data_IF_126582387152
#
_entry.id   IF_126582387152
#
_cell.length_a   1.000
_cell.length_b   1.000
_cell.length_c   1.000
_cell.angle_alpha   90.00
_cell.angle_beta   90.00
_cell.angle_gamma   90.00
#
_symmetry.space_group_name_H-M   'P 1'
#
loop_
_entity.id
_entity.type
_entity.pdbx_description
1 polymer ?
#
# COMPACT_ATOMS: atom_id res chain seq x y z
N UNK A 1 1.53 -41.63 -13.25
CA UNK A 1 1.36 -41.21 -12.41
C UNK A 1 1.89 -39.77 -12.18
N UNK A 2 2.15 -38.52 -12.88
CA UNK A 2 2.81 -37.73 -13.27
C UNK A 2 3.12 -36.32 -12.04
N UNK A 3 3.89 -36.43 -11.06
CA UNK A 3 3.74 -35.31 -10.19
C UNK A 3 4.05 -34.15 -10.62
N UNK A 4 3.20 -33.33 -10.62
CA UNK A 4 3.23 -31.71 -10.82
C UNK A 4 4.17 -31.29 -9.83
N UNK A 5 5.17 -31.10 -10.16
CA UNK A 5 6.24 -30.67 -9.23
C UNK A 5 6.36 -28.85 -10.12
N UNK A 6 5.18 -27.82 -10.05
CA UNK A 6 5.18 -26.66 -9.54
C UNK A 6 6.39 -26.15 -8.96
N UNK A 7 7.48 -26.07 -9.41
CA UNK A 7 8.65 -24.73 -9.10
C UNK A 7 7.98 -23.89 -8.52
N UNK A 8 8.30 -23.92 -7.24
CA UNK A 8 7.97 -22.91 -6.16
C UNK A 8 9.36 -21.55 -6.79
N UNK A 9 9.05 -21.23 -7.88
CA UNK A 9 9.86 -19.85 -8.52
C UNK A 9 9.03 -18.61 -7.64
N UNK A 10 10.34 -18.24 -6.67
CA UNK A 10 9.25 -16.83 -6.56
C UNK A 10 9.84 -15.80 -7.67
N UNK A 11 8.80 -15.27 -7.99
CA UNK A 11 8.78 -14.65 -9.15
C UNK A 11 9.01 -12.91 -8.72
N UNK A 12 10.26 -12.75 -9.08
CA UNK A 12 10.64 -11.50 -8.80
C UNK A 12 10.26 -10.39 -9.97
N UNK A 13 9.51 -9.69 -9.74
CA UNK A 13 9.20 -8.45 -11.09
C UNK A 13 10.16 -7.77 -11.71
N UNK A 14 10.25 -7.00 -12.79
CA UNK A 14 11.47 -6.57 -13.66
C UNK A 14 11.83 -5.18 -12.94
N UNK A 15 12.70 -4.26 -12.97
CA UNK A 15 12.74 -2.98 -12.55
C UNK A 15 11.27 -1.85 -12.99
N UNK A 16 10.68 -1.05 -12.54
CA UNK A 16 9.66 -0.38 -12.62
C UNK A 16 9.93 0.26 -14.53
N UNK A 17 11.40 0.76 -14.70
CA UNK A 17 11.72 0.92 -15.49
C UNK A 17 11.66 0.19 -16.91
N UNK A 18 11.33 -0.76 -17.08
CA UNK A 18 11.31 -2.15 -17.75
C UNK A 18 9.86 -3.04 -17.80
N UNK A 19 8.78 -2.44 -17.35
CA UNK A 19 7.66 -2.92 -17.08
C UNK A 19 7.18 -2.64 -18.60
N UNK A 20 6.65 -3.44 -19.33
CA UNK A 20 5.74 -3.53 -20.59
C UNK A 20 4.52 -2.59 -19.92
N UNK A 21 3.92 -2.09 -20.60
CA UNK A 21 2.58 -1.54 -20.78
C UNK A 21 1.87 -1.72 -22.02
N UNK A 22 0.57 -2.70 -21.42
CA UNK A 22 0.22 -3.07 -22.45
C UNK A 22 -1.24 -2.27 -22.31
N UNK A 23 -1.35 -1.15 -23.75
CA UNK A 23 -2.06 -0.51 -23.96
C UNK A 23 -3.54 -1.19 -24.77
N UNK A 24 -3.77 -2.73 -24.74
CA UNK A 24 -4.51 -3.31 -24.73
C UNK A 24 -5.58 -3.77 -24.26
N UNK A 25 -6.87 -3.17 -24.48
CA UNK A 25 -7.80 -2.51 -24.11
C UNK A 25 -8.20 -4.16 -23.00
N UNK A 26 -8.60 -3.67 -21.59
CA UNK A 26 -8.78 -4.84 -20.48
C UNK A 26 -9.82 -5.57 -21.09
N UNK A 27 -9.02 -7.32 -20.82
CA UNK A 27 -9.99 -8.70 -20.78
C UNK A 27 -11.69 -7.88 -19.99
N UNK A 28 -12.29 -9.20 -20.64
CA UNK A 28 -13.79 -8.81 -20.11
C UNK A 28 -13.97 -9.06 -18.84
N UNK A 29 -12.65 -9.70 -18.12
CA UNK A 29 -12.55 -10.27 -16.49
C UNK A 29 -11.92 -9.00 -16.19
N UNK A 30 -10.90 -8.06 -16.37
CA UNK A 30 -10.62 -7.05 -15.97
C UNK A 30 -11.31 -5.96 -15.98
N UNK A 31 -12.10 -5.66 -16.84
CA UNK A 31 -13.08 -4.73 -17.33
C UNK A 31 -14.72 -5.01 -15.89
N UNK A 32 -14.26 -6.47 -15.55
CA UNK A 32 -14.94 -6.29 -14.30
C UNK A 32 -14.67 -5.94 -12.50
N UNK A 33 -13.69 -6.76 -12.99
CA UNK A 33 -12.40 -6.07 -11.78
C UNK A 33 -12.27 -4.35 -11.60
N UNK A 34 -12.59 -3.86 -12.78
CA UNK A 34 -12.43 -2.06 -12.66
C UNK A 34 -13.78 -1.50 -12.25
N UNK A 35 -15.24 -2.24 -12.85
CA UNK A 35 -16.42 -1.67 -12.74
C UNK A 35 -16.68 -2.08 -11.40
N UNK A 36 -16.06 -3.11 -10.45
CA UNK A 36 -16.31 -3.61 -9.03
C UNK A 36 -15.76 -2.75 -8.78
N UNK A 37 -14.93 -2.02 -8.67
CA UNK A 37 -13.82 -1.58 -7.74
C UNK A 37 -14.48 0.11 -7.98
N UNK A 38 -14.56 0.63 -8.96
CA UNK A 38 -15.93 1.79 -9.26
C UNK A 38 -17.07 2.25 -8.40
N UNK A 39 -17.73 0.89 -8.39
CA UNK A 39 -18.93 0.38 -8.30
C UNK A 39 -18.86 0.92 -6.39
N UNK A 40 -17.43 -0.43 -5.79
CA UNK A 40 -17.67 -0.05 -4.22
C UNK A 40 -16.50 0.64 -3.45
N UNK A 41 -16.76 2.01 -4.13
CA UNK A 41 -15.21 2.83 -3.95
C UNK A 41 -16.05 3.21 -2.12
N UNK A 42 -14.64 3.49 -1.27
CA UNK A 42 -15.39 4.01 -0.25
C UNK A 42 -16.27 5.07 -0.17
N UNK A 43 -16.99 4.88 0.86
CA UNK A 43 -18.16 6.11 0.82
C UNK A 43 -17.50 7.21 2.09
N UNK A 44 -16.12 6.85 2.67
CA UNK A 44 -15.34 8.07 3.42
C UNK A 44 -15.41 9.16 2.58
N UNK A 45 -15.62 10.50 3.33
CA UNK A 45 -15.41 12.02 2.47
C UNK A 45 -14.25 12.11 2.22
N UNK A 46 -13.85 12.60 0.78
CA UNK A 46 -12.81 12.94 0.21
C UNK A 46 -12.09 13.72 0.66
N UNK A 47 -12.54 14.37 1.23
CA UNK A 47 -11.97 15.79 2.15
C UNK A 47 -11.69 15.01 3.90
N UNK A 48 -10.17 15.20 4.07
CA UNK A 48 -9.95 14.16 5.31
C UNK A 48 -10.45 14.63 6.27
N UNK A 49 -10.51 16.29 6.61
CA UNK A 49 -10.58 17.24 7.41
C UNK A 49 -12.22 17.06 7.82
N UNK A 50 -12.97 16.63 6.90
CA UNK A 50 -14.51 16.58 6.59
C UNK A 50 -14.88 15.33 7.47
N UNK A 51 -14.44 14.27 6.83
CA UNK A 51 -14.12 12.78 7.19
C UNK A 51 -13.70 12.32 8.82
N UNK A 52 -12.60 13.50 9.17
CA UNK A 52 -12.73 13.11 10.90
C UNK A 52 -13.92 14.09 11.81
N UNK A 53 -14.71 15.20 11.16
CA UNK A 53 -15.08 15.92 11.83
C UNK A 53 -16.67 15.31 12.28
N UNK A 54 -16.44 14.20 10.92
CA UNK A 54 -18.00 13.09 10.56
C UNK A 54 -17.12 11.68 11.79
N UNK A 55 -16.42 11.75 12.54
CA UNK A 55 -16.39 10.69 13.08
C UNK A 55 -15.82 9.47 12.44
N UNK A 56 -15.48 9.65 11.22
CA UNK A 56 -15.32 8.46 10.12
C UNK A 56 -14.10 7.51 10.60
N UNK A 57 -13.12 7.75 11.55
CA UNK A 57 -12.19 6.98 12.37
C UNK A 57 -12.68 7.27 14.03
N UNK A 58 -13.49 7.33 14.04
CA UNK A 58 -13.75 7.50 15.84
C UNK A 58 -13.15 7.08 16.86
N UNK A 59 -11.79 7.57 16.62
CA UNK A 59 -10.14 7.71 17.47
C UNK A 59 -10.78 9.06 18.32
N UNK A 60 -11.05 8.91 20.17
CA UNK A 60 -10.67 10.34 20.64
C UNK A 60 -9.62 11.31 20.59
N UNK A 61 -9.94 12.34 21.04
CA UNK A 61 -8.25 13.32 21.21
C UNK A 61 -7.89 12.66 22.67
N UNK A 62 -6.14 12.66 22.30
CA UNK A 62 -5.71 13.29 21.33
C UNK A 62 -5.99 12.58 19.84
N UNK A 63 -5.45 11.23 20.15
CA UNK A 63 -4.96 10.41 18.91
C UNK A 63 -6.11 10.80 17.53
N UNK A 64 -7.19 10.69 17.52
CA UNK A 64 -7.82 11.53 16.24
C UNK A 64 -7.70 13.14 15.88
N UNK A 65 -6.46 13.50 16.63
CA UNK A 65 -5.70 14.82 16.16
C UNK A 65 -4.79 14.57 14.95
N UNK A 66 -5.25 15.88 13.69
CA UNK A 66 -4.23 15.42 12.78
C UNK A 66 -3.02 16.73 12.65
N UNK A 67 -1.67 15.74 12.41
CA UNK A 67 -0.44 16.70 12.68
C UNK A 67 -0.08 16.67 11.51
N UNK A 68 0.20 17.86 11.07
CA UNK A 68 0.40 18.34 9.84
C UNK A 68 -0.87 18.45 8.60
N UNK A 69 -0.08 18.88 7.71
CA UNK A 69 -1.31 19.30 6.32
C UNK A 69 -1.88 18.34 5.81
N UNK A 70 -3.99 18.10 5.64
CA UNK A 70 -4.17 17.13 4.60
C UNK A 70 -4.33 17.40 3.20
N UNK A 71 -4.74 16.40 2.87
CA UNK A 71 -4.92 16.85 1.43
C UNK A 71 -6.38 16.25 1.26
N UNK A 72 -7.01 15.89 -0.05
CA UNK A 72 -8.66 15.37 -0.06
C UNK A 72 -7.83 14.34 -0.91
N UNK A 73 -8.79 13.16 -1.26
CA UNK A 73 -7.96 12.04 -1.55
C UNK A 73 -8.83 12.65 -3.02
N UNK A 74 -7.86 11.78 -4.00
CA UNK A 74 -7.86 11.89 -5.40
C UNK A 74 -9.45 11.04 -5.98
N UNK A 75 -9.83 11.21 -7.38
CA UNK A 75 -10.79 10.45 -7.60
C UNK A 75 -10.33 8.69 -7.44
N UNK A 76 -11.44 7.78 -7.73
CA UNK A 76 -10.52 6.22 -7.69
C UNK A 76 -10.42 5.80 -8.74
N UNK A 77 -8.50 5.41 -8.36
CA UNK A 77 -8.16 5.43 -9.65
C UNK A 77 -6.99 4.16 -9.19
N UNK A 78 -6.37 3.31 -10.06
CA UNK A 78 -5.63 1.96 -10.16
C UNK A 78 -5.02 1.49 -11.23
N UNK A 79 -4.16 0.28 -11.00
CA UNK A 79 -3.54 -0.45 -11.16
C UNK A 79 -4.39 -2.10 -11.29
N UNK A 80 -3.96 -3.23 -12.49
CA UNK A 80 -3.47 -4.54 -12.24
C UNK A 80 -2.26 -4.70 -12.79
N UNK A 81 -2.01 -5.18 -12.34
CA UNK A 81 -0.60 -5.61 -12.55
C UNK A 81 -0.61 -7.80 -12.67
N UNK A 82 -0.12 -7.83 -13.79
CA UNK A 82 0.26 -9.61 -13.89
C UNK A 82 1.45 -9.98 -14.88
N UNK A 83 2.15 -10.27 -13.89
CA UNK A 83 3.59 -11.39 -14.02
C UNK A 83 4.88 -9.96 -14.49
N UNK A 84 4.47 -8.64 -13.18
CA UNK A 84 5.04 -7.52 -13.58
C UNK A 84 5.08 -6.34 -15.15
N UNK A 85 3.92 -7.10 -15.82
CA UNK A 85 2.96 -6.28 -16.60
C UNK A 85 1.82 -5.51 -15.71
N UNK A 86 1.45 -4.05 -16.24
CA UNK A 86 0.40 -3.22 -16.39
C UNK A 86 -0.61 -3.95 -17.76
N UNK A 87 -1.78 -4.45 -17.04
CA UNK A 87 -2.96 -5.17 -17.73
C UNK A 87 -4.25 -4.30 -18.28
N UNK A 88 -4.42 -3.38 -16.86
CA UNK A 88 -5.27 -2.38 -16.90
C UNK A 88 -4.71 -1.09 -16.09
N UNK A 89 -5.64 0.07 -16.48
CA UNK A 89 -5.74 0.53 -15.65
C UNK A 89 -6.55 1.57 -15.76
N UNK A 90 -7.27 2.73 -14.30
CA UNK A 90 -8.53 3.87 -14.09
C UNK A 90 -8.04 4.52 -13.32
N UNK A 91 -8.67 6.13 -13.92
CA UNK A 91 -8.28 7.38 -13.21
C UNK A 91 -7.00 7.51 -13.79
N UNK A 92 -6.57 8.95 -12.90
CA UNK A 92 -5.38 9.17 -12.75
C UNK A 92 -4.18 8.70 -11.87
N UNK A 93 -3.67 7.50 -12.30
CA UNK A 93 -2.57 6.89 -11.88
C UNK A 93 -1.01 7.47 -11.59
N UNK A 94 -0.99 8.74 -12.00
CA UNK A 94 0.37 9.41 -11.79
C UNK A 94 -0.34 10.33 -10.62
N UNK A 95 -1.23 10.69 -10.24
CA UNK A 95 -1.37 10.98 -8.77
C UNK A 95 -1.38 10.75 -7.47
N UNK A 96 -0.78 11.36 -7.00
CA UNK A 96 -0.43 10.92 -5.28
C UNK A 96 -1.62 10.99 -4.66
N UNK A 97 -1.70 9.85 -3.53
CA UNK A 97 -3.04 9.70 -2.86
C UNK A 97 -2.42 8.99 -1.50
N UNK A 98 -3.28 9.24 -0.62
CA UNK A 98 -3.25 8.97 0.74
C UNK A 98 -3.12 7.20 0.67
N UNK A 99 -1.94 7.05 1.52
CA UNK A 99 -2.07 5.43 1.60
C UNK A 99 -2.54 4.88 3.01
N UNK A 100 -3.12 5.71 3.89
CA UNK A 100 -3.51 5.21 5.59
C UNK A 100 -2.40 4.25 5.92
N UNK A 101 -2.46 2.71 6.04
CA UNK A 101 -2.02 1.83 7.08
C UNK A 101 -0.83 0.84 5.62
N UNK A 102 -1.04 1.08 4.31
CA UNK A 102 -0.22 0.72 3.57
C UNK A 102 1.55 1.54 3.88
N UNK A 103 1.08 2.47 4.24
CA UNK A 103 2.00 3.07 5.07
C UNK A 103 3.16 1.66 5.66
N UNK A 104 2.30 1.02 6.61
CA UNK A 104 3.44 0.25 7.34
C UNK A 104 4.08 -0.80 6.80
N UNK A 105 3.49 -1.35 4.98
CA UNK A 105 3.94 -1.91 4.18
C UNK A 105 5.60 -1.32 3.98
N UNK A 106 5.51 -0.25 3.74
CA UNK A 106 6.87 0.76 3.42
C UNK A 106 7.73 0.90 4.14
N UNK A 107 7.43 1.01 5.32
CA UNK A 107 8.36 1.33 6.72
C UNK A 107 8.82 -0.65 6.72
N UNK A 108 8.08 -1.41 6.62
CA UNK A 108 8.74 -2.83 6.98
C UNK A 108 9.41 -3.37 5.08
N UNK A 109 9.44 -2.08 4.96
CA UNK A 109 10.01 -2.73 3.46
C UNK A 109 11.74 -1.75 4.08
N UNK A 110 11.74 -0.44 4.00
CA UNK A 110 12.86 0.53 4.88
C UNK A 110 13.11 -0.43 5.68
N UNK A 111 12.73 -1.07 6.74
CA UNK A 111 13.32 -2.01 7.62
C UNK A 111 14.27 -3.67 7.07
N UNK A 112 13.94 -3.82 6.72
CA UNK A 112 14.24 -4.84 5.26
C UNK A 112 16.36 -3.74 5.25
N UNK A 113 15.81 -3.12 4.26
CA UNK A 113 16.93 -2.27 3.77
C UNK A 113 18.10 -1.87 4.81
N UNK A 114 17.62 -1.43 6.36
CA UNK A 114 18.03 -1.45 7.21
C UNK A 114 19.29 -2.30 7.59
N UNK A 115 18.54 -3.61 7.58
CA UNK A 115 19.26 -4.68 8.01
C UNK A 115 19.89 -5.05 6.78
N UNK A 116 19.63 -5.06 5.63
CA UNK A 116 20.76 -5.73 4.86
C UNK A 116 22.02 -4.20 4.69
N UNK A 117 21.85 -3.17 4.86
CA UNK A 117 22.58 -2.17 5.61
C UNK A 117 23.46 -2.28 6.82
N UNK A 118 23.10 -3.62 7.71
CA UNK A 118 23.88 -4.06 8.78
C UNK A 118 23.39 -3.06 10.35
N UNK A 119 22.28 -2.09 10.10
CA UNK A 119 21.82 -0.95 10.73
C UNK A 119 20.81 -1.74 12.27
N UNK A 120 20.17 -2.62 11.61
CA UNK A 120 19.46 -3.95 12.34
C UNK A 120 19.91 -4.75 12.35
N UNK A 121 21.30 -5.17 13.04
CA UNK A 121 22.00 -6.84 13.02
C UNK A 121 20.76 -7.83 13.25
N UNK A 122 19.76 -7.70 13.92
CA UNK A 122 18.58 -9.02 14.27
C UNK A 122 17.31 -8.23 14.50
N UNK A 123 16.15 -9.08 13.74
CA UNK A 123 14.97 -8.74 13.58
C UNK A 123 14.02 -8.89 14.91
N UNK A 124 14.36 -10.11 15.36
CA UNK A 124 14.29 -10.80 16.82
C UNK A 124 14.68 -9.94 18.12
N UNK A 125 15.56 -8.88 17.92
CA UNK A 125 15.91 -8.47 18.90
C UNK A 125 15.06 -7.27 19.88
N UNK A 126 14.85 -7.33 21.06
CA UNK A 126 13.85 -6.16 21.37
C UNK A 126 13.88 -4.98 20.86
N UNK A 127 13.20 -3.96 20.78
CA UNK A 127 13.02 -3.06 19.95
C UNK A 127 14.36 -2.18 21.19
N UNK A 128 13.87 -2.08 22.40
CA UNK A 128 14.66 -1.63 23.45
C UNK A 128 16.09 -1.14 23.35
N UNK A 129 16.76 -2.57 22.84
CA UNK A 129 18.18 -2.61 22.44
C UNK A 129 18.37 -1.10 21.05
N UNK A 130 17.34 -1.17 20.48
CA UNK A 130 17.90 -0.34 19.72
C UNK A 130 17.24 0.99 19.01
N UNK A 131 16.44 1.24 20.78
CA UNK A 131 15.71 2.63 20.31
C UNK A 131 15.92 2.67 21.90
N UNK A 132 16.71 3.85 22.38
CA UNK A 132 16.48 4.18 24.10
C UNK A 132 15.20 4.97 24.51
N UNK A 133 14.52 4.78 23.38
CA UNK A 133 13.11 6.01 24.07
C UNK A 133 12.14 4.46 24.95
N UNK A 134 12.06 4.83 26.26
CA UNK A 134 11.54 3.90 27.22
C UNK A 134 9.69 4.37 27.41
N UNK A 135 9.16 5.23 26.41
CA UNK A 135 8.22 5.70 26.35
C UNK A 135 7.64 4.00 25.70
N UNK A 136 8.24 3.27 24.75
CA UNK A 136 8.14 2.56 23.77
C UNK A 136 7.54 0.73 24.79
N UNK A 137 7.74 0.76 26.25
CA UNK A 137 7.91 -0.15 27.29
C UNK A 137 6.09 -0.59 27.22
N UNK A 138 5.81 0.44 27.13
CA UNK A 138 4.09 0.33 27.74
C UNK A 138 3.43 -0.05 26.54
N UNK A 139 3.88 -0.91 25.39
CA UNK A 139 2.68 -1.52 23.97
C UNK A 139 2.91 -2.57 24.27
#
# INVERSE_FOLDING_TARGET
MASNHRSNQIYFPPPRGNWERFDALPTRGFQSAIDHALKNESLLDRNIQKALENRAFAEPPPWGDIIGKTRSREDPHGLIILKGKVVAKWGDTQKPDITFSVAKSFLSICAGLLQDDGLIPDFDAPISDLVNDLSLIHI
#
